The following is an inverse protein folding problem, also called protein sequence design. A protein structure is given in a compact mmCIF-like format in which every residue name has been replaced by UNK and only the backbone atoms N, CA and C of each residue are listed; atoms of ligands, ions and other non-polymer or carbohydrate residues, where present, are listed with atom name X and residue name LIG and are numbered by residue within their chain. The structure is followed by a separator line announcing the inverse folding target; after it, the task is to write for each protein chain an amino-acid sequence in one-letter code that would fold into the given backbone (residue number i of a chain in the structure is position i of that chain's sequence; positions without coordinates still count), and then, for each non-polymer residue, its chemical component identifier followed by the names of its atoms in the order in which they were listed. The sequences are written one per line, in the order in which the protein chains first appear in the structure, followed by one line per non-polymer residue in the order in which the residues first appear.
data_IF_532359984818
#
_entry.id   IF_532359984818
#
_cell.length_a   1.000
_cell.length_b   1.000
_cell.length_c   1.000
_cell.angle_alpha   90.00
_cell.angle_beta   90.00
_cell.angle_gamma   90.00
#
_symmetry.space_group_name_H-M   'P 1'
#
loop_
_entity.id
_entity.type
_entity.pdbx_description
1 polymer ?
#
# COMPACT_ATOMS: atom_id res chain seq x y z
N UNK A 1 -3.73 19.66 -8.45
CA UNK A 1 -5.06 19.09 -7.65
C UNK A 1 -4.73 20.32 -6.26
N UNK A 2 -5.55 20.29 -5.85
CA UNK A 2 -4.96 21.13 -4.59
C UNK A 2 -4.52 20.37 -3.54
N UNK A 3 -3.09 20.44 -3.36
CA UNK A 3 -2.06 20.09 -1.46
C UNK A 3 -3.22 20.59 -0.68
N UNK A 4 -3.56 19.83 -0.14
CA UNK A 4 -3.80 19.87 1.61
C UNK A 4 -3.56 20.69 2.30
N UNK A 5 -4.32 21.33 3.17
CA UNK A 5 -3.53 22.72 4.07
C UNK A 5 -2.77 22.23 5.12
N UNK A 6 -1.45 22.13 4.98
CA UNK A 6 -0.91 21.12 6.01
C UNK A 6 -0.45 21.51 7.49
N UNK A 7 -0.34 20.69 8.47
CA UNK A 7 0.11 20.89 9.78
C UNK A 7 -0.85 20.82 10.47
N UNK A 8 -1.81 21.55 10.58
CA UNK A 8 -2.84 21.65 11.43
C UNK A 8 -3.89 20.43 11.61
N UNK A 9 -4.45 20.29 10.23
CA UNK A 9 -5.48 18.87 10.54
C UNK A 9 -4.74 17.71 10.49
N UNK A 10 -3.57 17.11 10.20
CA UNK A 10 -2.92 16.12 10.78
C UNK A 10 -2.32 16.26 12.02
N UNK A 11 -1.67 17.13 12.53
CA UNK A 11 -1.66 17.69 14.02
C UNK A 11 -3.29 16.97 14.48
N UNK A 12 -3.62 17.47 14.57
CA UNK A 12 -5.25 17.56 15.42
C UNK A 12 -5.63 15.82 15.18
N UNK A 13 -5.65 15.44 14.13
CA UNK A 13 -5.90 14.60 13.98
C UNK A 13 -5.37 12.97 14.73
N UNK A 14 -3.66 13.10 14.46
CA UNK A 14 -3.01 12.09 15.47
C UNK A 14 -3.48 12.43 16.60
N UNK A 15 -3.71 13.60 17.52
CA UNK A 15 -3.90 13.98 18.63
C UNK A 15 -5.17 12.97 19.00
N UNK A 16 -6.37 13.38 18.08
CA UNK A 16 -7.72 12.95 18.51
C UNK A 16 -7.67 11.03 18.32
N UNK A 17 -6.65 10.45 17.35
CA UNK A 17 -6.88 9.35 17.09
C UNK A 17 -6.42 8.27 18.32
N UNK A 18 -5.02 8.88 19.13
CA UNK A 18 -4.68 8.53 20.17
C UNK A 18 -5.70 8.36 21.49
N UNK A 19 -6.39 9.15 21.45
CA UNK A 19 -7.72 8.92 22.71
C UNK A 19 -8.31 7.73 22.84
N UNK A 20 -8.76 7.41 24.08
CA UNK A 20 -9.46 6.36 24.07
C UNK A 20 -11.02 6.77 22.99
N UNK A 21 -11.69 5.48 22.37
CA UNK A 21 -12.63 5.74 21.81
C UNK A 21 -13.76 6.02 22.46
N UNK A 22 -14.19 6.45 23.46
CA UNK A 22 -14.93 6.74 24.04
C UNK A 22 -14.84 8.23 24.45
N UNK A 23 -13.93 8.78 24.53
CA UNK A 23 -13.52 10.20 24.28
C UNK A 23 -13.75 10.75 23.26
N UNK A 24 -13.43 10.27 22.21
CA UNK A 24 -12.70 10.62 20.47
C UNK A 24 -14.13 11.95 20.26
N UNK A 25 -14.90 11.80 20.61
CA UNK A 25 -16.43 12.56 19.85
C UNK A 25 -16.56 14.00 20.69
N UNK A 26 -15.95 13.70 22.07
CA UNK A 26 -16.02 14.99 22.54
C UNK A 26 -15.06 15.57 22.76
N UNK A 27 -14.06 15.70 22.34
CA UNK A 27 -12.24 15.97 21.84
C UNK A 27 -12.19 16.25 20.82
N UNK A 28 -12.93 15.62 19.61
CA UNK A 28 -13.08 16.19 18.07
C UNK A 28 -13.96 17.38 18.43
N UNK A 29 -15.38 17.63 18.99
CA UNK A 29 -16.28 18.17 18.45
C UNK A 29 -15.00 19.58 19.71
N UNK A 30 -14.80 19.41 20.82
CA UNK A 30 -14.06 20.34 21.36
C UNK A 30 -12.97 21.41 19.97
N UNK A 31 -11.79 20.50 19.45
CA UNK A 31 -11.14 21.29 18.54
C UNK A 31 -11.57 21.59 17.41
N UNK A 32 -13.15 21.12 16.83
CA UNK A 32 -13.88 22.04 16.05
C UNK A 32 -14.17 23.18 16.21
N UNK A 33 -14.59 23.45 17.66
CA UNK A 33 -15.39 24.35 17.94
C UNK A 33 -14.19 25.24 18.38
N UNK A 34 -13.06 25.37 18.78
CA UNK A 34 -11.82 26.01 18.83
C UNK A 34 -11.70 26.64 17.52
N UNK A 35 -11.64 25.92 16.46
CA UNK A 35 -10.80 26.39 15.31
C UNK A 35 -12.04 26.79 14.27
N UNK A 36 -13.08 26.64 14.81
CA UNK A 36 -14.31 27.24 13.76
C UNK A 36 -14.40 28.62 13.34
N UNK A 37 -13.85 29.62 14.26
CA UNK A 37 -14.37 31.31 14.10
C UNK A 37 -12.55 31.50 13.08
N UNK A 38 -11.55 30.95 13.21
CA UNK A 38 -10.15 31.53 12.38
C UNK A 38 -10.59 30.29 10.87
N UNK A 39 -10.94 29.32 11.14
CA UNK A 39 -10.88 28.41 9.78
C UNK A 39 -12.39 27.53 9.78
N UNK A 40 -13.58 27.95 9.51
CA UNK A 40 -14.71 27.38 9.27
C UNK A 40 -14.40 25.63 8.65
N UNK A 41 -13.71 25.65 6.89
CA UNK A 41 -13.61 24.61 6.19
C UNK A 41 -12.77 23.38 7.44
N UNK A 42 -11.52 23.73 8.14
CA UNK A 42 -10.77 22.71 8.91
C UNK A 42 -11.97 22.32 10.21
N UNK A 43 -12.64 23.36 11.03
CA UNK A 43 -13.92 22.83 11.76
C UNK A 43 -14.67 21.69 10.94
N UNK A 44 -14.81 21.74 9.67
CA UNK A 44 -15.97 20.99 8.87
C UNK A 44 -14.92 20.14 8.81
N UNK A 45 -14.05 19.71 8.60
CA UNK A 45 -12.90 18.65 8.07
C UNK A 45 -13.22 17.62 9.48
N UNK A 46 -12.66 18.24 10.47
CA UNK A 46 -12.54 17.88 11.84
C UNK A 46 -14.30 16.90 12.20
N UNK A 47 -15.12 17.83 12.05
CA UNK A 47 -16.13 17.11 12.28
C UNK A 47 -16.79 15.79 11.58
N UNK A 48 -15.95 15.83 10.61
CA UNK A 48 -16.30 14.39 9.67
C UNK A 48 -15.29 14.13 9.54
N UNK A 49 -14.44 13.41 10.83
CA UNK A 49 -13.60 12.58 11.69
C UNK A 49 -14.63 11.50 12.14
N UNK A 50 -14.23 10.03 11.74
CA UNK A 50 -14.90 8.88 12.17
C UNK A 50 -14.66 8.84 13.53
N UNK A 51 -15.45 8.24 14.54
CA UNK A 51 -14.87 7.75 15.93
C UNK A 51 -14.36 6.03 15.82
N UNK A 52 -13.04 6.07 15.64
CA UNK A 52 -12.53 5.09 15.28
C UNK A 52 -13.25 3.36 16.37
N UNK A 53 -13.42 2.45 15.57
CA UNK A 53 -13.33 1.23 16.36
C UNK A 53 -12.69 0.76 17.16
N UNK A 54 -12.86 -0.45 18.21
CA UNK A 54 -11.41 -0.71 19.16
C UNK A 54 -10.55 -1.37 18.70
N UNK A 55 -10.59 -1.93 17.68
CA UNK A 55 -9.69 -2.54 16.56
C UNK A 55 -8.56 -1.24 15.98
N UNK A 56 -9.48 -0.60 15.13
CA UNK A 56 -8.87 0.32 14.92
C UNK A 56 -8.04 1.49 16.03
N UNK A 57 -8.58 1.70 17.11
CA UNK A 57 -7.79 2.60 18.04
C UNK A 57 -6.06 1.77 18.34
N UNK A 58 -6.47 0.08 18.49
CA UNK A 58 -5.38 -0.07 19.19
C UNK A 58 -4.18 -0.20 18.06
N UNK A 59 -4.82 -0.12 16.91
CA UNK A 59 -3.56 -0.43 15.75
C UNK A 59 -3.20 1.02 15.21
N UNK A 60 -4.05 2.28 15.61
CA UNK A 60 -3.51 3.43 15.59
C UNK A 60 -2.61 3.90 16.93
N UNK A 61 -2.95 3.25 18.14
CA UNK A 61 -1.83 3.21 19.40
C UNK A 61 -0.74 2.63 19.49
N UNK A 62 -0.91 1.71 18.36
CA UNK A 62 0.54 0.76 18.06
C UNK A 62 1.16 1.56 17.13
N UNK A 63 0.87 1.59 16.04
CA UNK A 63 1.70 2.95 15.12
C UNK A 63 2.07 4.12 16.00
N UNK A 64 1.37 5.10 16.70
CA UNK A 64 1.59 5.86 17.41
C UNK A 64 2.88 5.94 18.07
N UNK A 65 3.28 4.89 18.91
CA UNK A 65 3.86 4.52 20.36
C UNK A 65 5.40 3.61 19.90
N UNK A 66 4.96 3.04 18.62
CA UNK A 66 6.00 2.20 17.72
C UNK A 66 6.22 2.28 16.44
N UNK A 67 6.51 3.86 15.57
CA UNK A 67 6.52 4.13 14.86
C UNK A 67 7.72 3.22 13.69
N UNK A 68 8.56 3.83 14.77
CA UNK A 68 10.05 2.73 13.99
C UNK A 68 9.69 1.52 13.72
N UNK A 69 9.36 0.79 14.09
CA UNK A 69 8.68 -0.53 14.14
C UNK A 69 8.10 -0.95 12.59
N UNK A 70 6.87 0.15 13.38
CA UNK A 70 5.38 -0.55 12.03
C UNK A 70 6.49 -0.15 10.60
N UNK A 71 7.26 1.37 10.42
CA UNK A 71 8.07 1.45 9.34
C UNK A 71 8.45 0.57 8.60
N UNK A 72 9.49 -0.27 9.67
CA UNK A 72 10.68 -1.41 9.29
C UNK A 72 9.84 -2.51 8.83
N UNK A 73 8.84 -2.66 9.55
CA UNK A 73 7.69 -3.89 8.84
C UNK A 73 7.14 -3.93 7.50
N UNK A 74 6.96 -2.34 7.26
CA UNK A 74 6.31 -1.93 6.26
C UNK A 74 7.19 -2.18 4.60
N UNK A 75 8.52 -1.68 5.76
CA UNK A 75 9.81 -2.25 4.37
C UNK A 75 10.08 -2.87 4.30
N UNK A 76 10.06 -3.77 5.07
CA UNK A 76 10.87 -5.30 4.92
C UNK A 76 9.15 -5.91 4.21
N UNK A 77 8.02 -5.79 4.37
CA UNK A 77 6.92 -6.33 3.78
C UNK A 77 6.92 -6.12 1.96
N UNK A 78 7.44 -4.61 1.90
CA UNK A 78 7.90 -4.03 0.37
C UNK A 78 8.79 -4.87 0.11
N UNK A 79 9.83 -5.05 0.81
CA UNK A 79 10.94 -5.68 0.38
C UNK A 79 10.79 -7.53 -0.27
N UNK A 80 10.12 -7.92 0.40
CA UNK A 80 9.32 -9.09 0.51
C UNK A 80 8.63 -9.20 -1.23
N UNK A 81 7.32 -8.36 -1.51
CA UNK A 81 6.81 -7.65 -2.60
C UNK A 81 7.55 -8.20 -3.67
N UNK A 82 8.39 -7.40 -3.99
CA UNK A 82 9.56 -6.82 -4.67
C UNK A 82 10.19 -8.44 -4.80
N UNK A 83 10.82 -8.98 -4.03
CA UNK A 83 11.61 -10.17 -4.33
C UNK A 83 10.25 -10.82 -5.07
N UNK A 84 9.62 -11.33 -4.55
CA UNK A 84 8.18 -12.26 -5.03
C UNK A 84 8.12 -12.04 -6.88
N UNK A 85 7.62 -10.70 -6.91
CA UNK A 85 7.98 -10.20 -8.49
C UNK A 85 8.64 -10.46 -9.43
N UNK A 86 10.10 -9.82 -8.77
CA UNK A 86 11.23 -10.99 -9.67
C UNK A 86 11.97 -11.89 -9.88
N UNK A 87 11.73 -13.17 -8.93
CA UNK A 87 11.71 -13.93 -8.70
C UNK A 87 10.81 -14.79 -9.99
N UNK A 88 9.77 -14.32 -9.95
CA UNK A 88 8.73 -15.14 -10.59
C UNK A 88 9.08 -14.27 -12.43
N UNK A 89 9.50 -13.54 -12.39
CA UNK A 89 9.77 -12.84 -13.53
C UNK A 89 11.30 -13.02 -14.34
N UNK A 90 12.10 -13.87 -13.31
CA UNK A 90 13.15 -14.54 -13.88
C UNK A 90 12.88 -16.08 -13.94
N UNK A 91 12.00 -16.57 -13.44
CA UNK A 91 11.27 -18.52 -13.77
C UNK A 91 10.80 -18.32 -14.95
N UNK A 92 9.61 -17.12 -15.04
CA UNK A 92 8.96 -16.61 -16.59
C UNK A 92 9.89 -17.01 -17.84
N UNK A 93 10.40 -16.06 -17.69
CA UNK A 93 11.59 -15.53 -19.07
C UNK A 93 12.35 -16.81 -18.99
N UNK A 94 12.68 -17.79 -18.18
CA UNK A 94 13.66 -18.89 -18.36
C UNK A 94 12.82 -20.07 -18.70
N UNK A 95 11.52 -20.50 -18.56
CA UNK A 95 10.35 -20.81 -19.46
C UNK A 95 10.13 -20.60 -20.43
N UNK A 96 10.23 -19.24 -20.68
CA UNK A 96 9.68 -18.75 -22.41
C UNK A 96 10.89 -18.85 -23.30
N UNK A 97 12.46 -19.30 -23.03
CA UNK A 97 13.09 -19.31 -23.81
C UNK A 97 13.50 -21.07 -23.80
N UNK A 98 12.93 -21.99 -22.97
CA UNK A 98 13.24 -23.65 -22.84
C UNK A 98 11.88 -23.75 -24.08
N UNK A 99 10.60 -23.01 -24.10
CA UNK A 99 9.34 -23.11 -24.79
C UNK A 99 10.12 -22.69 -26.46
N UNK A 100 11.04 -21.42 -26.27
CA UNK A 100 11.35 -21.33 -27.68
C UNK A 100 12.70 -22.11 -28.26
N UNK A 101 13.52 -22.54 -27.86
CA UNK A 101 14.45 -23.84 -28.11
C UNK A 101 13.88 -25.25 -28.27
N UNK A 102 12.46 -25.78 -27.81
CA UNK A 102 11.88 -27.03 -28.03
C UNK A 102 11.44 -26.56 -29.60
N UNK A 103 10.64 -25.34 -30.13
CA UNK A 103 10.17 -24.98 -30.83
C UNK A 103 10.75 -25.27 -32.10
N UNK A 104 12.21 -24.93 -31.96
CA UNK A 104 13.57 -24.66 -33.48
C UNK A 104 13.72 -25.77 -33.35
N UNK A 105 14.22 -26.41 -31.80
CA UNK A 105 14.50 -28.13 -32.38
C UNK A 105 13.26 -29.25 -33.55
N UNK A 106 11.94 -28.63 -32.91
CA UNK A 106 11.21 -29.43 -33.68
C UNK A 106 10.73 -29.10 -34.86
N UNK A 107 11.06 -27.40 -35.53
CA UNK A 107 11.32 -27.17 -36.48
C UNK A 107 12.36 -27.72 -37.56
N UNK A 108 13.57 -27.44 -36.91
CA UNK A 108 14.81 -28.90 -37.71
C UNK A 108 14.47 -30.24 -38.18
N UNK A 109 13.91 -30.80 -37.36
CA UNK A 109 13.50 -31.95 -37.34
C UNK A 109 12.62 -31.94 -38.67
N UNK A 110 11.42 -31.13 -38.95
CA UNK A 110 10.65 -31.23 -40.16
C UNK A 110 11.59 -30.97 -41.03
N UNK A 111 12.35 -30.12 -41.43
CA UNK A 111 12.95 -29.34 -42.27
C UNK A 111 13.92 -30.76 -42.76
N UNK A 112 14.50 -31.76 -42.12
CA UNK A 112 15.23 -32.92 -42.36
C UNK A 112 14.46 -33.74 -42.93
N UNK A 113 13.31 -34.09 -42.17
CA UNK A 113 12.43 -34.66 -42.91
C UNK A 113 11.80 -34.58 -44.31
N UNK A 114 12.13 -34.02 -44.67
CA UNK A 114 11.34 -33.47 -45.82
C UNK A 114 12.10 -33.39 -46.82
N UNK A 115 13.66 -33.43 -46.77
CA UNK A 115 14.48 -33.50 -47.79
C UNK A 115 15.19 -34.61 -48.09
N UNK A 116 14.54 -35.66 -47.78
CA UNK A 116 15.12 -37.20 -47.51
C UNK A 116 14.31 -37.99 -48.82
N UNK A 117 13.25 -37.59 -49.28
CA UNK A 117 12.34 -38.35 -50.13
C UNK A 117 12.48 -37.23 -51.86
N UNK A 118 13.73 -37.88 -52.75
CA UNK A 118 13.71 -36.97 -53.63
C UNK A 118 15.11 -38.15 -54.29
N UNK A 119 15.04 -39.05 -54.49
CA UNK A 119 15.97 -39.98 -55.64
C UNK A 119 15.53 -41.24 -55.51
#
# INVERSE_FOLDING_TARGET
MASKPPTDFEAITDALYVLAPTAFTAARNERADEVKKSDPQLAKAIRALHRPTVAAWAANLLAHRHHDLVRQLMDLGQALREAQEHLAGEQMRGLADQRRLHRSAARARRSSSTGTALV
#
